data_IF_508796160200
#
_entry.id   IF_508796160200
#
_cell.length_a   1.000
_cell.length_b   1.000
_cell.length_c   1.000
_cell.angle_alpha   90.00
_cell.angle_beta   90.00
_cell.angle_gamma   90.00
#
_symmetry.space_group_name_H-M   'P 1'
#
loop_
_entity.id
_entity.type
_entity.pdbx_description
1 polymer ?
#
# COMPACT_ATOMS: atom_id res chain seq x y z
N UNK A 1 18.78 -18.75 32.74
CA UNK A 1 19.06 -17.37 31.76
C UNK A 1 19.84 -16.93 31.75
N UNK A 2 20.84 -17.36 30.84
CA UNK A 2 22.17 -16.10 30.54
C UNK A 2 22.06 -14.99 30.16
N UNK A 3 22.07 -13.89 30.81
CA UNK A 3 22.11 -12.56 30.33
C UNK A 3 23.31 -12.23 29.33
N UNK A 4 22.71 -11.92 28.04
CA UNK A 4 23.69 -11.89 27.21
C UNK A 4 23.96 -9.91 27.42
N UNK A 5 25.30 -9.66 27.51
CA UNK A 5 25.66 -8.66 27.46
C UNK A 5 26.01 -7.89 26.21
N UNK A 6 25.39 -7.18 25.47
CA UNK A 6 25.53 -6.89 24.38
C UNK A 6 26.96 -5.46 24.50
N UNK A 7 27.98 -5.46 24.18
CA UNK A 7 28.86 -5.03 23.63
C UNK A 7 28.78 -4.11 22.87
N UNK A 8 28.99 -3.00 23.24
CA UNK A 8 28.65 -1.47 22.41
C UNK A 8 29.83 -1.60 21.15
N UNK A 9 29.81 -2.29 19.65
CA UNK A 9 30.84 -2.20 19.21
C UNK A 9 31.10 -0.69 18.67
N UNK A 10 32.62 -0.67 19.14
CA UNK A 10 33.33 0.74 19.23
C UNK A 10 33.12 1.61 18.03
N UNK A 11 31.94 2.82 18.61
CA UNK A 11 32.01 3.70 17.94
C UNK A 11 33.45 4.95 18.19
N UNK A 12 33.12 5.57 17.03
CA UNK A 12 34.04 6.56 16.78
C UNK A 12 33.81 7.56 17.92
N UNK A 13 35.03 8.60 18.16
CA UNK A 13 35.12 9.27 19.46
C UNK A 13 33.73 10.03 20.22
N UNK A 14 33.51 10.10 21.10
CA UNK A 14 32.61 10.65 21.10
C UNK A 14 31.91 11.95 20.61
N UNK A 15 31.14 12.32 19.46
CA UNK A 15 31.19 13.69 18.94
C UNK A 15 29.94 14.60 19.78
N UNK A 16 29.94 15.30 20.69
CA UNK A 16 29.21 15.79 20.98
C UNK A 16 27.90 16.50 20.57
N UNK A 17 27.01 15.98 20.28
CA UNK A 17 26.31 16.32 19.32
C UNK A 17 25.52 17.50 20.29
N UNK A 18 24.87 18.73 19.17
CA UNK A 18 24.10 19.56 19.35
C UNK A 18 22.53 19.07 20.33
N UNK A 19 22.46 19.92 21.60
CA UNK A 19 21.04 19.58 22.00
C UNK A 19 20.01 20.07 21.45
N UNK A 20 18.97 19.40 21.00
CA UNK A 20 17.81 20.11 20.06
C UNK A 20 16.44 19.71 21.05
N UNK A 21 15.69 20.74 21.27
CA UNK A 21 14.65 20.59 21.83
C UNK A 21 13.78 19.78 20.84
N UNK A 22 12.47 19.26 21.35
CA UNK A 22 11.12 18.75 20.60
C UNK A 22 10.78 18.46 21.62
N UNK A 23 9.46 18.22 20.88
CA UNK A 23 8.19 17.86 21.85
C UNK A 23 7.97 16.41 21.73
N UNK A 24 7.61 15.86 22.87
CA UNK A 24 7.16 14.38 22.88
C UNK A 24 6.15 13.94 23.21
N UNK A 25 5.27 13.30 22.57
CA UNK A 25 3.78 12.56 23.02
C UNK A 25 4.23 10.89 23.84
N UNK A 26 3.44 11.08 25.11
CA UNK A 26 3.42 9.49 25.37
C UNK A 26 1.94 9.04 25.44
N UNK A 27 1.94 7.82 24.61
CA UNK A 27 0.37 7.46 24.47
C UNK A 27 0.40 5.90 24.77
N UNK A 28 -0.34 5.22 25.95
CA UNK A 28 -0.81 4.27 26.63
C UNK A 28 -2.25 3.70 26.39
N UNK A 29 -2.68 2.82 25.69
CA UNK A 29 -3.74 2.14 25.59
C UNK A 29 -4.43 1.89 26.83
N UNK A 30 -5.78 2.33 26.73
CA UNK A 30 -6.36 2.43 28.09
C UNK A 30 -7.40 1.32 28.38
N UNK A 31 -7.65 0.40 29.56
CA UNK A 31 -8.64 -0.06 29.10
C UNK A 31 -8.22 -1.78 28.89
N UNK A 32 -6.69 -2.49 28.87
CA UNK A 32 -6.24 -3.63 28.01
C UNK A 32 -6.92 -4.44 29.18
N UNK A 33 -7.47 -5.82 28.20
CA UNK A 33 -7.60 -7.25 29.00
C UNK A 33 -6.45 -7.57 29.96
N UNK A 34 -6.63 -8.86 30.89
CA UNK A 34 -5.30 -9.37 31.94
C UNK A 34 -4.69 -9.83 31.53
N UNK A 35 -4.62 -9.80 29.99
CA UNK A 35 -3.55 -10.72 29.41
C UNK A 35 -2.70 -10.19 27.96
N UNK A 36 -2.81 -8.54 28.05
CA UNK A 36 -2.02 -8.31 27.01
C UNK A 36 -1.10 -6.70 27.60
N UNK A 37 -0.18 -6.65 26.72
CA UNK A 37 0.51 -5.65 27.39
C UNK A 37 0.03 -4.50 26.38
N UNK A 38 -0.12 -3.38 27.25
CA UNK A 38 -0.50 -2.11 26.59
C UNK A 38 0.50 -1.48 25.50
N UNK A 39 -0.25 -1.18 24.51
CA UNK A 39 0.42 -0.52 23.39
C UNK A 39 0.70 0.89 23.94
N UNK A 40 2.08 0.76 23.85
CA UNK A 40 2.55 2.44 24.52
C UNK A 40 3.58 2.62 23.57
N UNK A 41 3.61 3.76 23.15
CA UNK A 41 4.42 5.18 22.01
C UNK A 41 4.47 5.91 23.20
N UNK A 42 6.44 6.23 23.04
CA UNK A 42 6.77 7.69 23.12
C UNK A 42 7.00 7.85 21.80
N UNK A 43 6.66 8.81 21.22
CA UNK A 43 6.46 9.97 20.26
C UNK A 43 7.18 10.97 20.30
N UNK A 44 8.38 11.34 19.56
CA UNK A 44 9.42 12.78 19.65
C UNK A 44 8.86 13.44 17.88
N UNK A 45 8.47 14.62 18.26
CA UNK A 45 8.16 15.34 17.12
C UNK A 45 9.01 16.60 16.93
N UNK A 46 9.12 16.97 15.84
CA UNK A 46 9.74 18.45 15.49
C UNK A 46 8.40 19.73 15.61
N UNK A 47 7.13 19.01 15.36
CA UNK A 47 5.88 19.50 15.12
C UNK A 47 5.32 20.50 16.52
N UNK A 48 4.81 21.56 16.30
CA UNK A 48 4.58 22.04 18.17
C UNK A 48 3.55 21.43 18.58
N UNK A 49 3.32 21.21 19.89
CA UNK A 49 2.55 20.23 20.45
C UNK A 49 2.16 20.13 21.93
N UNK A 50 0.76 21.86 21.82
CA UNK A 50 0.56 22.15 23.35
C UNK A 50 -0.40 21.73 23.76
N UNK A 51 -1.68 21.53 22.59
CA UNK A 51 -2.65 20.63 22.81
C UNK A 51 -2.91 19.34 22.78
N UNK A 52 -3.66 18.90 23.60
CA UNK A 52 -4.45 17.56 23.00
C UNK A 52 -4.65 17.45 21.99
N UNK A 53 -5.72 17.91 21.03
CA UNK A 53 -6.17 18.11 19.91
C UNK A 53 -4.87 17.70 18.66
N UNK A 54 -3.99 18.79 19.18
CA UNK A 54 -2.54 18.48 18.22
C UNK A 54 -1.73 17.17 18.97
N UNK A 55 -1.54 16.89 19.92
CA UNK A 55 -1.35 15.72 19.89
C UNK A 55 -2.09 14.38 19.18
N UNK A 56 -3.50 14.56 19.58
CA UNK A 56 -3.85 13.71 19.04
C UNK A 56 -3.75 13.76 17.08
N UNK A 57 -3.35 14.36 16.59
CA UNK A 57 -3.50 14.84 14.90
C UNK A 57 -2.36 13.85 15.02
N UNK A 58 -1.22 14.28 15.93
CA UNK A 58 0.14 13.52 15.60
C UNK A 58 0.13 11.73 15.66
N UNK A 59 -0.51 11.62 16.22
CA UNK A 59 -1.05 10.06 16.49
C UNK A 59 -1.45 9.44 15.25
N UNK A 60 -2.26 10.23 15.00
CA UNK A 60 -2.95 9.63 13.57
C UNK A 60 -2.28 10.14 12.72
N UNK A 61 -1.09 10.82 12.60
CA UNK A 61 -0.07 10.46 11.32
C UNK A 61 1.03 9.79 11.57
N UNK A 62 1.09 9.49 12.82
CA UNK A 62 1.77 8.02 13.26
C UNK A 62 1.14 6.54 12.75
N UNK A 63 -0.17 6.45 13.18
CA UNK A 63 -0.79 5.37 12.51
C UNK A 63 -0.38 5.20 11.01
N UNK A 64 -0.59 6.18 10.23
CA UNK A 64 -0.36 5.84 8.92
C UNK A 64 1.27 5.35 8.54
N UNK A 65 2.35 5.09 9.54
CA UNK A 65 3.36 4.72 9.23
C UNK A 65 3.11 3.37 8.82
N UNK A 66 2.23 2.55 8.96
CA UNK A 66 2.32 1.12 8.73
C UNK A 66 1.88 0.81 7.39
N UNK A 67 1.72 1.94 6.62
CA UNK A 67 1.47 1.60 4.97
C UNK A 67 2.81 1.52 3.87
N UNK A 68 3.51 2.12 4.62
CA UNK A 68 4.98 1.52 4.33
C UNK A 68 5.06 -0.03 4.18
N UNK A 69 5.26 -0.55 5.35
CA UNK A 69 5.30 -1.46 5.42
C UNK A 69 4.30 -2.86 4.38
N UNK A 70 2.78 -1.81 4.56
CA UNK A 70 1.85 -2.61 2.57
C UNK A 70 3.19 -2.40 1.56
N UNK A 71 3.36 -1.24 1.75
CA UNK A 71 4.53 -1.23 0.12
C UNK A 71 5.71 -1.91 -0.10
N UNK A 72 6.20 -2.15 1.39
CA UNK A 72 7.39 -3.21 1.01
C UNK A 72 6.70 -4.73 0.68
N UNK A 73 5.25 -5.03 1.88
CA UNK A 73 5.07 -6.18 1.13
C UNK A 73 4.31 -6.67 -0.04
N UNK A 74 3.81 -5.53 -0.90
CA UNK A 74 3.62 -5.05 -2.39
C UNK A 74 4.89 -5.83 -3.30
N UNK A 75 5.97 -4.52 -2.85
CA UNK A 75 7.34 -4.78 -3.15
C UNK A 75 7.99 -6.36 -3.42
N UNK A 76 8.05 -6.90 -2.05
CA UNK A 76 8.58 -8.32 -1.74
C UNK A 76 8.09 -9.28 -2.39
N UNK A 77 6.67 -9.38 -1.47
CA UNK A 77 5.66 -10.53 -2.11
C UNK A 77 5.42 -10.45 -3.34
N UNK A 78 4.60 -9.54 -3.67
CA UNK A 78 3.53 -9.60 -4.95
C UNK A 78 4.60 -9.21 -6.42
N UNK A 79 5.40 -8.45 -5.92
CA UNK A 79 6.30 -8.12 -7.49
C UNK A 79 7.64 -8.96 -7.12
N UNK A 80 7.72 -9.70 -5.84
CA UNK A 80 8.48 -10.96 -5.70
C UNK A 80 10.00 -10.26 -6.40
N UNK A 81 10.68 -8.99 -5.87
CA UNK A 81 11.85 -8.56 -6.35
C UNK A 81 13.06 -9.36 -5.22
N UNK A 82 13.07 -9.41 -4.49
CA UNK A 82 13.67 -10.51 -3.32
C UNK A 82 14.24 -12.22 -4.05
N UNK A 83 13.37 -12.45 -4.87
CA UNK A 83 13.36 -14.03 -5.76
C UNK A 83 14.41 -13.69 -6.75
N UNK A 84 14.09 -12.82 -7.77
CA UNK A 84 14.41 -12.50 -8.96
C UNK A 84 15.91 -12.62 -9.14
N UNK A 85 16.65 -12.73 -10.43
CA UNK A 85 18.14 -13.16 -9.94
C UNK A 85 18.19 -12.06 -11.30
N UNK A 86 18.93 -11.25 -11.30
CA UNK A 86 19.40 -10.03 -12.29
C UNK A 86 20.66 -9.79 -12.50
N UNK A 87 21.28 -10.61 -12.33
CA UNK A 87 22.65 -10.96 -12.82
C UNK A 87 24.11 -10.25 -12.15
N UNK A 88 23.28 -8.87 -12.19
CA UNK A 88 24.56 -7.77 -11.65
C UNK A 88 23.48 -6.70 -10.70
N UNK A 89 24.52 -5.93 -10.09
CA UNK A 89 23.63 -4.80 -9.07
C UNK A 89 23.43 -4.06 -10.04
N UNK A 90 23.77 -2.97 -10.97
CA UNK A 90 23.04 -2.19 -11.99
C UNK A 90 21.52 -2.50 -12.49
N UNK A 91 21.80 -3.48 -12.84
CA UNK A 91 20.53 -4.32 -12.88
C UNK A 91 19.21 -4.32 -12.21
N UNK A 92 20.01 -4.88 -11.20
CA UNK A 92 18.72 -4.72 -9.56
C UNK A 92 18.49 -3.90 -9.41
N UNK A 93 19.19 -2.13 -9.73
CA UNK A 93 18.75 -1.36 -9.16
C UNK A 93 17.77 -0.83 -9.82
N UNK A 94 17.71 -0.82 -11.51
CA UNK A 94 17.23 -0.30 -12.07
C UNK A 94 15.61 -1.07 -12.10
N UNK A 95 16.09 -2.48 -11.96
CA UNK A 95 14.29 -3.19 -12.02
C UNK A 95 13.45 -2.85 -10.73
N UNK A 96 14.71 -2.76 -9.40
CA UNK A 96 13.73 -2.21 -8.33
C UNK A 96 13.46 -0.81 -8.54
N UNK A 97 13.53 -0.12 -8.71
CA UNK A 97 13.24 1.28 -9.24
C UNK A 97 11.78 0.84 -9.98
N UNK A 98 11.87 0.60 -10.99
CA UNK A 98 10.91 0.20 -11.81
C UNK A 98 9.48 -0.52 -10.84
N UNK A 99 9.92 -1.60 -10.04
CA UNK A 99 9.21 -2.35 -9.23
C UNK A 99 8.45 -1.30 -7.78
N UNK A 100 9.34 -0.51 -8.08
CA UNK A 100 8.82 0.41 -6.13
C UNK A 100 7.64 1.37 -7.17
N UNK A 101 7.61 1.65 -8.53
CA UNK A 101 6.76 2.56 -9.28
C UNK A 101 5.25 1.61 -8.76
N UNK A 102 5.52 0.37 -9.40
CA UNK A 102 4.37 -0.27 -9.73
C UNK A 102 3.93 -0.56 -8.45
N UNK A 103 4.93 -1.00 -7.80
CA UNK A 103 4.18 -1.83 -6.26
C UNK A 103 3.31 -0.16 -5.63
N UNK A 104 3.76 0.91 -5.74
CA UNK A 104 3.20 2.13 -5.25
C UNK A 104 1.79 2.12 -5.73
N UNK A 105 1.39 2.30 -7.61
CA UNK A 105 0.44 1.85 -8.06
C UNK A 105 -0.20 1.12 -7.86
N UNK A 106 -0.19 0.08 -7.37
CA UNK A 106 -0.96 -1.07 -6.51
C UNK A 106 -1.78 -0.52 -5.32
N UNK A 107 -0.67 -0.14 -4.46
CA UNK A 107 -0.70 0.51 -3.37
C UNK A 107 -1.92 1.45 -2.99
N UNK A 108 -1.55 2.78 -3.95
CA UNK A 108 -2.33 3.62 -4.67
C UNK A 108 -3.94 3.59 -4.94
N UNK A 109 -4.02 2.53 -5.67
CA UNK A 109 -5.09 1.78 -6.29
C UNK A 109 -5.70 1.53 -5.13
N UNK A 110 -5.25 0.53 -4.36
CA UNK A 110 -6.10 0.01 -3.23
C UNK A 110 -6.59 0.99 -2.28
N UNK A 111 -5.58 2.06 -1.80
CA UNK A 111 -6.27 3.39 -1.18
C UNK A 111 -7.10 4.13 -1.58
N UNK A 112 -7.03 5.07 -2.98
CA UNK A 112 -7.87 6.07 -3.36
C UNK A 112 -9.36 5.50 -3.60
N UNK A 113 -9.62 4.39 -3.80
CA UNK A 113 -11.31 3.97 -3.95
C UNK A 113 -11.72 4.20 -2.04
N UNK A 114 -10.93 3.75 -1.08
CA UNK A 114 -11.00 4.20 -0.07
C UNK A 114 -11.71 5.50 0.69
N UNK A 115 -10.71 6.48 0.15
CA UNK A 115 -10.68 7.96 0.35
C UNK A 115 -11.75 8.71 -0.44
N UNK A 116 -11.94 8.31 -2.43
CA UNK A 116 -13.00 8.53 -2.56
C UNK A 116 -13.67 7.15 -3.56
N UNK A 117 -14.29 6.57 -3.68
CA UNK A 117 -15.16 5.39 -4.14
C UNK A 117 -15.98 5.92 -5.14
N UNK A 118 -16.58 6.88 -5.37
CA UNK A 118 -17.44 7.85 -5.96
C UNK A 118 -16.97 8.42 -7.82
N UNK A 119 -15.27 8.38 -7.68
CA UNK A 119 -14.63 9.17 -8.53
C UNK A 119 -14.38 8.00 -9.88
N UNK A 120 -14.65 8.60 -10.94
CA UNK A 120 -14.39 8.02 -12.53
C UNK A 120 -13.43 7.30 -12.27
N UNK A 121 -13.66 5.91 -12.82
CA UNK A 121 -12.65 5.10 -13.23
C UNK A 121 -10.97 5.55 -13.74
N UNK A 122 -11.13 6.39 -15.08
CA UNK A 122 -10.47 7.17 -15.87
C UNK A 122 -9.24 7.45 -14.69
N UNK A 123 -9.52 8.30 -13.39
CA UNK A 123 -8.64 8.23 -12.97
C UNK A 123 -7.42 7.55 -12.57
N UNK A 124 -7.53 6.48 -12.54
CA UNK A 124 -6.79 5.35 -12.25
C UNK A 124 -6.38 4.31 -13.05
N UNK A 125 -7.54 4.33 -14.05
CA UNK A 125 -7.50 3.02 -15.48
C UNK A 125 -7.38 3.38 -16.48
N UNK A 126 -6.22 3.65 -17.49
CA UNK A 126 -6.03 3.84 -18.63
C UNK A 126 -7.71 3.38 -19.86
N UNK A 127 -8.05 3.77 -20.83
CA UNK A 127 -9.08 4.21 -21.55
C UNK A 127 -9.23 2.49 -21.77
N UNK A 128 -8.56 1.56 -22.39
CA UNK A 128 -8.51 0.53 -22.72
C UNK A 128 -8.25 -0.48 -21.09
N UNK A 129 -7.59 -0.25 -20.47
CA UNK A 129 -7.43 -0.82 -19.29
C UNK A 129 -9.51 -1.63 -18.52
N UNK A 130 -9.85 0.08 -18.22
CA UNK A 130 -11.42 -0.27 -18.16
C UNK A 130 -11.94 -0.76 -18.75
N UNK A 131 -12.08 -0.36 -20.18
CA UNK A 131 -13.08 -1.14 -21.49
C UNK A 131 -12.94 -2.60 -21.47
N UNK A 132 -11.48 -2.95 -21.39
CA UNK A 132 -11.41 -4.14 -21.52
C UNK A 132 -11.60 -4.86 -19.70
N UNK A 133 -11.68 -4.00 -18.83
CA UNK A 133 -11.93 -5.22 -17.51
C UNK A 133 -13.76 -4.78 -17.87
N UNK A 134 -14.13 -4.06 -17.94
CA UNK A 134 -15.78 -3.93 -18.09
C UNK A 134 -16.29 -5.38 -19.29
N UNK A 135 -15.92 -5.27 -19.62
CA UNK A 135 -16.21 -6.74 -21.50
C UNK A 135 -15.89 -7.68 -20.07
N UNK A 136 -14.84 -8.00 -19.84
CA UNK A 136 -14.44 -9.06 -19.15
C UNK A 136 -15.49 -9.18 -17.76
N UNK A 137 -15.68 -8.62 -17.07
CA UNK A 137 -16.30 -8.45 -16.04
C UNK A 137 -18.13 -8.59 -16.14
N UNK A 138 -18.72 -8.34 -17.23
CA UNK A 138 -19.72 -7.98 -18.02
C UNK A 138 -19.86 -9.38 -18.95
N UNK A 139 -18.77 -9.71 -19.44
CA UNK A 139 -19.10 -10.96 -20.83
C UNK A 139 -19.96 -10.14 -21.72
N UNK A 140 -19.30 -8.99 -22.56
CA UNK A 140 -19.87 -8.18 -23.38
C UNK A 140 -19.21 -7.48 -23.83
N UNK A 141 -19.11 -6.58 -25.18
CA UNK A 141 -18.40 -6.43 -26.36
C UNK A 141 -19.09 -4.70 -26.14
N UNK A 142 -20.37 -4.21 -25.35
CA UNK A 142 -21.05 -3.04 -25.35
C UNK A 142 -20.43 -2.56 -23.86
N UNK A 143 -19.67 -1.42 -24.19
CA UNK A 143 -19.11 -0.84 -23.18
C UNK A 143 -20.92 0.68 -22.63
N UNK A 144 -20.62 0.80 -20.94
CA UNK A 144 -21.77 1.04 -20.32
C UNK A 144 -21.71 2.89 -21.49
N UNK A 145 -22.68 3.80 -20.99
CA UNK A 145 -22.59 5.10 -21.45
C UNK A 145 -21.80 5.64 -20.05
N UNK A 146 -21.36 5.69 -19.25
CA UNK A 146 -21.31 5.89 -17.74
C UNK A 146 -19.82 5.38 -17.00
N UNK A 147 -19.32 6.00 -16.99
CA UNK A 147 -18.12 5.79 -16.55
C UNK A 147 -18.16 5.10 -15.23
N UNK A 148 -17.31 3.53 -15.40
CA UNK A 148 -17.49 2.69 -13.70
C UNK A 148 -17.09 3.56 -13.03
N UNK A 149 -17.55 3.76 -11.30
CA UNK A 149 -16.65 4.52 -10.43
C UNK A 149 -15.55 3.44 -9.84
N UNK A 150 -14.57 4.36 -8.95
CA UNK A 150 -13.94 3.39 -8.86
C UNK A 150 -13.94 2.27 -7.61
N UNK A 151 -14.77 2.36 -6.77
CA UNK A 151 -15.06 0.87 -6.07
C UNK A 151 -15.47 0.19 -7.07
N UNK A 152 -16.28 -0.02 -8.15
CA UNK A 152 -16.84 -0.59 -9.07
C UNK A 152 -15.61 -1.44 -9.21
N UNK A 153 -14.16 -0.62 -9.93
CA UNK A 153 -13.57 -1.52 -10.83
C UNK A 153 -12.77 -1.76 -9.77
N UNK A 154 -12.33 -1.56 -8.61
CA UNK A 154 -11.24 -1.90 -7.48
C UNK A 154 -11.95 -3.55 -7.10
N UNK A 155 -13.19 -3.17 -7.25
CA UNK A 155 -13.75 -4.20 -6.54
C UNK A 155 -13.69 -5.75 -7.76
N UNK A 156 -13.76 -5.21 -8.89
CA UNK A 156 -13.79 -6.32 -10.29
C UNK A 156 -12.36 -6.97 -9.96
N UNK A 157 -11.52 -5.84 -10.17
CA UNK A 157 -10.11 -6.15 -9.62
C UNK A 157 -9.54 -7.04 -9.01
N UNK A 158 -10.30 -6.91 -7.86
CA UNK A 158 -9.58 -7.42 -6.59
C UNK A 158 -10.30 -8.69 -7.07
N UNK A 159 -11.73 -9.16 -6.87
CA UNK A 159 -12.52 -10.75 -7.80
C UNK A 159 -11.59 -11.52 -8.09
N UNK A 160 -10.35 -11.00 -9.51
CA UNK A 160 -9.84 -11.64 -10.53
C UNK A 160 -8.38 -11.73 -9.34
N UNK A 161 -8.26 -11.35 -8.42
CA UNK A 161 -6.87 -11.30 -7.53
C UNK A 161 -7.36 -12.30 -6.63
N UNK A 162 -8.87 -13.36 -6.32
CA UNK A 162 -9.26 -14.11 -5.62
C UNK A 162 -10.23 -13.28 -4.15
N UNK A 163 -10.39 -12.27 -4.21
CA UNK A 163 -11.08 -10.97 -3.52
C UNK A 163 -12.94 -11.77 -3.50
N UNK A 164 -13.34 -12.37 -2.09
CA UNK A 164 -14.46 -13.79 -2.43
C UNK A 164 -15.75 -12.08 -2.79
N UNK A 165 -15.95 -11.05 -1.84
CA UNK A 165 -16.61 -9.96 -1.79
C UNK A 165 -18.09 -10.43 -1.05
N UNK A 166 -17.80 -11.20 0.02
CA UNK A 166 -18.99 -11.56 1.00
C UNK A 166 -19.36 -10.31 1.75
N UNK A 167 -20.26 -10.19 2.53
CA UNK A 167 -21.04 -9.38 2.97
C UNK A 167 -20.44 -8.24 4.02
N UNK A 168 -19.60 -9.21 4.41
CA UNK A 168 -18.21 -8.72 5.93
C UNK A 168 -17.32 -8.52 5.41
N UNK A 169 -17.06 -8.74 4.07
CA UNK A 169 -15.43 -8.64 3.99
C UNK A 169 -15.11 -7.57 4.27
N UNK A 170 -14.09 -7.42 4.80
CA UNK A 170 -12.94 -5.96 4.91
C UNK A 170 -12.86 -5.63 3.16
N UNK A 171 -12.86 -4.37 3.10
CA UNK A 171 -12.06 -3.82 2.00
C UNK A 171 -10.94 -4.41 1.15
N UNK A 172 -11.12 -4.92 -0.19
CA UNK A 172 -9.71 -5.38 -0.66
C UNK A 172 -8.69 -4.85 -0.23
N UNK A 173 -7.43 -5.79 0.20
CA UNK A 173 -6.40 -5.65 0.39
C UNK A 173 -5.41 -5.38 -0.57
N UNK A 174 -4.12 -5.29 -0.55
CA UNK A 174 -2.81 -5.27 -1.47
C UNK A 174 -2.96 -6.84 -1.95
N UNK A 175 -3.10 -7.82 -1.29
CA UNK A 175 -2.72 -8.57 -2.24
C UNK A 175 -3.55 -9.14 -3.29
N UNK A 176 -5.19 -9.19 -2.87
CA UNK A 176 -5.82 -9.25 -3.96
C UNK A 176 -5.78 -8.46 -5.16
N UNK A 177 -5.37 -7.78 -4.48
CA UNK A 177 -4.93 -5.93 -5.36
C UNK A 177 -3.75 -6.55 -7.13
N UNK A 178 -3.10 -6.61 -6.30
CA UNK A 178 -1.47 -6.58 -7.06
C UNK A 178 -2.10 -8.16 -8.22
N UNK A 179 -2.91 -8.99 -7.68
CA UNK A 179 -2.89 -10.55 -8.38
C UNK A 179 -4.20 -10.00 -9.62
N UNK A 180 -4.64 -9.06 -9.29
CA UNK A 180 -5.85 -9.01 -10.02
C UNK A 180 -5.68 -7.81 -10.24
N UNK A 181 -4.26 -6.79 -10.59
CA UNK A 181 -3.52 -6.51 -11.79
C UNK A 181 -2.69 -6.81 -12.71
N UNK A 182 -2.25 -7.90 -12.44
CA UNK A 182 -1.33 -8.72 -13.20
C UNK A 182 -2.54 -9.38 -14.02
N UNK A 183 -4.18 -9.47 -13.51
CA UNK A 183 -5.17 -9.94 -14.59
C UNK A 183 -5.13 -9.52 -15.50
N UNK A 184 -6.00 -8.14 -14.85
CA UNK A 184 -6.04 -6.62 -15.48
C UNK A 184 -5.17 -6.84 -17.01
N UNK A 185 -3.81 -6.91 -16.70
CA UNK A 185 -2.85 -6.85 -17.80
C UNK A 185 -3.07 -7.77 -18.89
N UNK A 186 -3.23 -9.19 -18.66
CA UNK A 186 -3.63 -10.14 -19.79
C UNK A 186 -4.97 -9.77 -20.38
N UNK A 187 -5.81 -9.34 -19.60
CA UNK A 187 -7.33 -9.24 -20.25
C UNK A 187 -7.14 -8.18 -21.08
N UNK A 188 -6.67 -6.72 -20.38
CA UNK A 188 -6.16 -5.67 -21.32
C UNK A 188 -5.04 -6.21 -23.16
N UNK A 189 -4.05 -7.10 -23.13
CA UNK A 189 -3.49 -7.58 -23.50
C UNK A 189 -4.34 -8.20 -24.85
N UNK A 190 -5.34 -9.05 -24.36
CA UNK A 190 -6.29 -9.70 -25.31
C UNK A 190 -7.23 -8.94 -25.86
N UNK A 191 -7.43 -8.12 -25.46
CA UNK A 191 -8.56 -6.96 -25.40
C UNK A 191 -8.12 -5.93 -26.96
N UNK A 192 -6.58 -5.47 -26.57
CA UNK A 192 -5.71 -4.95 -27.56
C UNK A 192 -5.90 -5.84 -29.14
N UNK A 193 -5.41 -6.94 -28.74
CA UNK A 193 -5.32 -7.85 -29.40
C UNK A 193 -6.97 -7.79 -30.62
N UNK A 194 -7.60 -8.11 -29.92
CA UNK A 194 -9.36 -8.24 -30.82
C UNK A 194 -9.74 -6.85 -31.49
N UNK A 195 -9.03 -5.95 -31.34
CA UNK A 195 -9.29 -4.30 -31.30
C UNK A 195 -8.62 -3.87 -32.44
N UNK A 196 -7.43 -4.59 -32.68
CA UNK A 196 -5.80 -3.95 -33.83
C UNK A 196 -6.53 -3.17 -34.79
N UNK A 197 -7.83 -3.68 -35.31
CA UNK A 197 -8.30 -3.27 -36.49
C UNK A 197 -9.71 -2.19 -36.87
N UNK A 198 -9.68 -1.51 -35.11
CA UNK A 198 -10.68 -0.57 -35.19
C UNK A 198 -9.99 1.09 -34.29
#
# INVERSE_FOLDING_TARGET
MRAGELAPTALSTPRRLPNVEVFAIHAIEADVAERHEPLEWMLLTSVPTNTREEALERLEWYERRWTIESWHRILKSGCRVEARQFGNLDRFVHATALFAVISWRVLYATLLARIDGDLPCDVLLQPLEWRALYCRVHNTTTLPARLPTLTQVVLWIAKFGGYLARKHDRPPGPTVMWRGFLALHEITEMYRIFRQNE
#
